data_IF_277475248543
#
_entry.id   IF_277475248543
#
_cell.length_a   1.000
_cell.length_b   1.000
_cell.length_c   1.000
_cell.angle_alpha   90.00
_cell.angle_beta   90.00
_cell.angle_gamma   90.00
#
_symmetry.space_group_name_H-M   'P 1'
#
loop_
_entity.id
_entity.type
_entity.pdbx_description
1 polymer ?
#
# COMPACT_ATOMS: atom_id res chain seq x y z
N UNK A 1 -15.78 -16.51 0.10
CA UNK A 1 -16.08 -17.14 2.42
C UNK A 1 -14.56 -16.05 2.59
N UNK A 2 -14.92 -15.12 3.30
CA UNK A 2 -13.82 -14.13 3.78
C UNK A 2 -13.29 -15.37 4.91
N UNK A 3 -11.96 -15.70 4.25
CA UNK A 3 -11.15 -15.93 5.31
C UNK A 3 -11.13 -14.79 6.35
N UNK A 4 -11.09 -15.02 7.79
CA UNK A 4 -10.93 -13.40 8.25
C UNK A 4 -9.28 -13.82 8.42
N UNK A 5 -9.25 -12.55 9.69
CA UNK A 5 -7.70 -11.75 9.53
C UNK A 5 -6.58 -13.18 10.54
N UNK A 6 -5.69 -13.77 9.38
CA UNK A 6 -4.56 -14.37 9.84
C UNK A 6 -4.57 -14.47 11.48
N UNK A 7 -4.36 -15.36 12.42
CA UNK A 7 -4.61 -15.39 13.47
C UNK A 7 -3.14 -14.59 13.92
N UNK A 8 -1.70 -14.46 13.22
CA UNK A 8 -0.75 -14.48 13.32
C UNK A 8 -1.20 -12.69 13.46
N UNK A 9 -1.74 -12.22 12.28
CA UNK A 9 -2.08 -10.54 12.52
C UNK A 9 -3.04 -10.10 13.77
N UNK A 10 -3.74 -10.50 13.86
CA UNK A 10 -4.50 -10.27 15.44
C UNK A 10 -3.41 -10.49 16.58
N UNK A 11 -2.25 -11.39 16.88
CA UNK A 11 -1.46 -11.38 18.04
C UNK A 11 -0.65 -9.92 17.91
N UNK A 12 0.05 -10.23 16.62
CA UNK A 12 0.49 -8.91 16.20
C UNK A 12 -0.15 -7.08 16.94
N UNK A 13 -1.24 -7.07 16.03
CA UNK A 13 -2.35 -6.35 16.87
C UNK A 13 -2.49 -6.07 18.12
N UNK A 14 -2.28 -7.26 18.88
CA UNK A 14 -2.81 -6.93 20.08
C UNK A 14 -1.41 -6.56 20.83
N UNK A 15 -0.55 -6.53 20.68
CA UNK A 15 1.19 -5.93 21.27
C UNK A 15 1.07 -4.85 20.47
N UNK A 16 0.47 -4.09 19.52
CA UNK A 16 0.68 -2.98 19.26
C UNK A 16 -0.39 -2.08 19.98
N UNK A 17 -0.05 -0.84 20.23
CA UNK A 17 -0.68 0.14 20.93
C UNK A 17 -1.52 1.14 19.87
N UNK A 18 -2.59 0.16 19.13
CA UNK A 18 -3.70 1.05 18.30
C UNK A 18 -4.85 1.41 18.54
N UNK A 19 -4.91 2.93 18.41
CA UNK A 19 -6.18 3.80 17.95
C UNK A 19 -6.83 4.12 16.75
N UNK A 20 -7.61 3.65 16.65
CA UNK A 20 -8.53 3.92 15.39
C UNK A 20 -9.43 4.94 15.72
N UNK A 21 -10.04 5.80 14.47
CA UNK A 21 -10.33 6.69 13.85
C UNK A 21 -11.18 6.44 13.25
N UNK A 22 -12.57 6.87 12.55
CA UNK A 22 -13.24 7.13 11.29
C UNK A 22 -13.68 5.71 10.53
N UNK A 23 -13.42 4.66 11.02
CA UNK A 23 -14.08 3.10 10.57
C UNK A 23 -15.24 2.57 10.78
N UNK A 24 -16.40 3.45 11.30
CA UNK A 24 -17.87 3.27 12.30
C UNK A 24 -18.67 3.68 10.46
N UNK A 25 -17.99 4.22 9.72
CA UNK A 25 -19.03 4.22 7.80
C UNK A 25 -18.17 4.00 7.36
N UNK A 26 -17.13 3.27 7.22
CA UNK A 26 -16.46 1.98 6.47
C UNK A 26 -17.45 2.27 4.93
N UNK A 27 -17.31 1.88 3.55
CA UNK A 27 -18.25 1.38 2.25
C UNK A 27 -17.82 0.28 1.82
N UNK A 28 -19.14 -0.22 1.97
CA UNK A 28 -19.47 -1.73 1.33
C UNK A 28 -18.25 -1.74 0.35
N UNK A 29 -17.83 -2.66 -0.23
CA UNK A 29 -17.49 -3.41 -1.31
C UNK A 29 -15.58 -3.63 -1.27
N UNK A 30 -14.81 -4.20 -2.62
CA UNK A 30 -13.87 -4.05 -2.55
C UNK A 30 -13.29 -2.33 -2.20
N UNK A 31 -12.76 -2.49 -1.14
CA UNK A 31 -11.51 -1.24 -0.87
C UNK A 31 -10.29 -1.19 -1.26
N UNK A 32 -9.60 0.07 -2.03
CA UNK A 32 -8.22 0.60 -2.16
C UNK A 32 -8.10 1.11 -1.28
N UNK A 33 -7.05 0.56 0.00
CA UNK A 33 -6.63 1.29 1.21
C UNK A 33 -5.24 2.20 0.69
N UNK A 34 -5.24 3.69 0.36
CA UNK A 34 -3.78 4.09 0.60
C UNK A 34 -3.31 4.79 1.75
N UNK A 35 -2.19 4.39 1.87
CA UNK A 35 -1.73 4.80 3.11
C UNK A 35 -0.20 5.55 3.09
N UNK A 36 0.06 6.58 3.69
CA UNK A 36 1.48 6.95 4.12
C UNK A 36 2.33 5.98 4.70
N UNK A 37 3.94 5.66 4.59
CA UNK A 37 4.47 4.95 5.10
C UNK A 37 5.33 5.06 5.86
N UNK A 38 4.84 5.06 6.94
CA UNK A 38 6.66 5.91 8.36
C UNK A 38 7.40 4.80 8.24
N UNK A 39 7.08 3.27 8.70
CA UNK A 39 8.20 2.72 9.07
C UNK A 39 7.69 0.82 8.59
N UNK A 40 8.12 -0.11 8.63
CA UNK A 40 7.70 -1.62 8.56
C UNK A 40 6.39 -2.08 9.20
N UNK A 41 6.47 -1.50 10.37
CA UNK A 41 5.42 -1.99 10.88
C UNK A 41 3.75 -1.43 10.76
N UNK A 42 3.41 -0.78 9.58
CA UNK A 42 2.71 -0.50 8.88
C UNK A 42 1.68 -1.28 8.20
N UNK A 43 2.99 -2.27 7.62
CA UNK A 43 2.43 -3.54 7.02
C UNK A 43 1.44 -4.25 7.84
N UNK A 44 1.61 -4.41 8.92
CA UNK A 44 0.36 -5.03 10.13
C UNK A 44 -0.16 -4.21 10.93
N UNK A 45 0.19 -2.91 11.36
CA UNK A 45 -0.83 -1.98 12.08
C UNK A 45 -2.07 -1.73 11.43
N UNK A 46 -1.97 -1.34 10.43
CA UNK A 46 -3.20 -0.91 9.29
C UNK A 46 -4.06 -2.05 9.16
N UNK A 47 -3.70 -3.24 8.70
CA UNK A 47 -4.23 -4.27 8.56
C UNK A 47 -4.95 -4.67 9.97
N UNK A 48 -4.43 -4.48 11.07
CA UNK A 48 -5.26 -5.10 12.39
C UNK A 48 -5.95 -4.47 12.63
N UNK A 49 -5.82 -2.65 12.02
CA UNK A 49 -6.70 -2.01 12.54
C UNK A 49 -8.17 -2.07 11.52
N UNK A 50 -7.99 -2.21 9.95
CA UNK A 50 -9.30 -2.64 9.51
C UNK A 50 -10.25 -3.91 10.05
N UNK A 51 -11.89 -3.32 9.98
CA UNK A 51 -12.73 -4.27 9.84
C UNK A 51 -12.72 -5.41 9.38
N UNK A 52 -12.46 -5.66 8.11
CA UNK A 52 -12.14 -6.55 7.02
C UNK A 52 -10.80 -6.68 6.66
N UNK A 53 -10.43 -7.96 6.01
CA UNK A 53 -9.18 -8.76 5.75
C UNK A 53 -8.92 -7.55 4.63
N UNK A 54 -7.59 -7.68 4.36
CA UNK A 54 -6.75 -7.35 2.64
C UNK A 54 -5.46 -7.79 2.16
N UNK A 55 -5.53 -7.52 1.27
CA UNK A 55 -4.07 -7.92 0.54
C UNK A 55 -3.37 -6.64 0.85
N UNK A 56 -1.95 -6.97 1.39
CA UNK A 56 -1.07 -5.89 1.34
C UNK A 56 -0.13 -6.01 -0.19
N UNK A 57 -0.19 -5.30 -0.83
CA UNK A 57 1.12 -4.66 -2.06
C UNK A 57 2.03 -4.70 -1.07
N UNK A 58 3.13 -5.36 -1.03
CA UNK A 58 4.59 -5.18 -0.88
C UNK A 58 5.15 -5.19 -2.06
N UNK A 59 6.91 -4.88 -1.27
CA UNK A 59 8.07 -5.25 -2.54
C UNK A 59 8.25 -6.84 -2.97
N UNK A 60 8.90 -6.93 -4.27
CA UNK A 60 8.73 -8.32 -4.47
C UNK A 60 9.88 -8.71 -2.96
N UNK A 61 11.22 -8.21 -2.98
CA UNK A 61 11.83 -8.33 -1.76
C UNK A 61 11.56 -8.82 -0.48
N UNK A 62 10.41 -8.29 -0.15
CA UNK A 62 9.68 -8.99 0.99
C UNK A 62 8.38 -10.27 0.95
N UNK A 63 8.19 -9.86 -0.33
CA UNK A 63 7.61 -10.96 -0.58
C UNK A 63 7.92 -12.47 -1.01
N UNK A 64 9.36 -12.74 -1.41
CA UNK A 64 10.40 -13.45 -1.86
C UNK A 64 11.31 -13.84 -1.56
N UNK A 65 12.22 -14.98 -1.36
CA UNK A 65 12.96 -15.43 -0.55
C UNK A 65 14.31 -14.76 -1.03
N UNK A 66 15.23 -14.08 0.51
CA UNK A 66 16.25 -13.87 0.14
C UNK A 66 17.44 -14.47 0.79
N UNK A 67 18.98 -14.20 0.14
CA UNK A 67 19.69 -15.42 1.39
C UNK A 67 20.38 -14.97 2.83
N UNK A 68 19.88 -13.99 3.49
CA UNK A 68 20.10 -13.37 4.99
C UNK A 68 18.93 -13.98 5.76
N UNK A 69 19.36 -14.50 6.88
CA UNK A 69 18.76 -15.17 8.46
C UNK A 69 17.45 -13.94 8.39
N UNK A 70 17.95 -12.77 8.89
CA UNK A 70 17.07 -11.86 9.13
C UNK A 70 15.89 -11.70 8.67
N UNK A 71 15.95 -11.73 6.91
CA UNK A 71 15.05 -11.66 5.98
C UNK A 71 14.38 -12.61 5.83
N UNK A 72 15.05 -14.14 6.22
CA UNK A 72 14.28 -15.30 6.34
C UNK A 72 12.81 -15.11 7.35
N UNK A 73 13.42 -15.11 8.06
CA UNK A 73 12.23 -14.50 9.55
C UNK A 73 11.40 -13.67 9.31
N UNK A 74 11.51 -12.67 8.96
CA UNK A 74 10.79 -11.47 8.05
C UNK A 74 9.82 -11.89 7.56
N UNK A 75 9.85 -12.38 6.46
CA UNK A 75 9.06 -13.09 5.24
C UNK A 75 8.77 -14.20 5.87
N UNK A 76 8.91 -15.41 6.99
CA UNK A 76 8.17 -15.98 7.71
C UNK A 76 7.17 -15.23 8.26
N UNK A 77 7.46 -14.17 8.97
CA UNK A 77 6.26 -13.16 10.01
C UNK A 77 5.51 -12.85 8.86
N UNK A 78 5.81 -12.35 7.87
CA UNK A 78 4.59 -11.50 6.96
C UNK A 78 3.64 -12.53 6.17
N UNK A 79 4.56 -13.78 5.50
CA UNK A 79 3.65 -15.10 4.93
C UNK A 79 2.59 -15.93 5.88
N UNK A 80 2.80 -15.78 7.05
CA UNK A 80 2.19 -16.37 8.21
C UNK A 80 0.91 -15.05 8.81
N UNK A 81 1.52 -13.62 8.41
CA UNK A 81 0.38 -12.51 9.48
C UNK A 81 -0.61 -12.08 8.03
N UNK A 82 0.08 -11.71 7.08
CA UNK A 82 -0.54 -11.27 5.51
C UNK A 82 -1.03 -12.04 4.60
N UNK A 83 -1.60 -11.46 3.93
CA UNK A 83 -2.05 -12.21 2.67
C UNK A 83 -1.31 -11.02 1.50
N UNK A 84 -0.34 -11.35 0.65
CA UNK A 84 0.17 -10.23 -0.27
C UNK A 84 0.51 -10.05 -1.48
N UNK A 85 0.34 -9.19 -1.91
CA UNK A 85 0.80 -9.14 -3.52
C UNK A 85 1.99 -8.55 -3.87
N UNK A 86 2.85 -9.19 -4.28
CA UNK A 86 4.27 -8.54 -4.50
C UNK A 86 4.40 -7.77 -5.90
N UNK A 87 4.93 -7.03 -5.48
CA UNK A 87 5.40 -5.40 -6.71
C UNK A 87 6.45 -5.02 -7.05
N UNK A 88 7.44 -5.37 -8.24
CA UNK A 88 8.15 -5.25 -8.50
C UNK A 88 8.78 -3.53 -9.59
N UNK A 89 8.80 -2.53 -8.70
CA UNK A 89 8.92 -1.30 -9.72
C UNK A 89 10.29 -1.22 -10.39
N UNK A 90 11.26 -1.55 -9.83
CA UNK A 90 12.82 -1.59 -10.26
C UNK A 90 12.75 -3.02 -11.47
N UNK A 91 12.47 -3.63 -11.73
CA UNK A 91 12.36 -5.07 -12.27
C UNK A 91 11.64 -5.00 -13.84
N UNK A 92 11.36 -3.80 -13.90
CA UNK A 92 11.15 -3.73 -15.58
C UNK A 92 9.65 -3.11 -15.60
N UNK A 93 8.99 -3.36 -17.36
CA UNK A 93 8.04 -3.17 -17.06
C UNK A 93 7.20 -4.12 -17.10
N UNK A 94 7.45 -5.23 -17.35
CA UNK A 94 6.89 -6.79 -17.44
C UNK A 94 6.45 -7.15 -15.80
N UNK A 95 7.64 -6.93 -15.20
CA UNK A 95 6.91 -7.36 -13.55
C UNK A 95 6.11 -6.23 -12.77
N UNK A 96 6.50 -5.50 -13.38
CA UNK A 96 5.62 -4.06 -12.70
C UNK A 96 3.97 -4.14 -12.92
N UNK A 97 4.09 -4.56 -14.24
CA UNK A 97 2.67 -5.23 -14.85
C UNK A 97 1.98 -6.25 -14.68
N UNK A 98 3.02 -7.56 -14.16
CA UNK A 98 2.11 -8.57 -13.64
C UNK A 98 1.78 -8.26 -12.41
N UNK A 99 2.56 -7.78 -11.56
CA UNK A 99 2.50 -7.45 -9.95
C UNK A 99 0.43 -6.41 -9.79
N UNK A 100 0.80 -5.31 -10.36
CA UNK A 100 -0.14 -4.36 -11.16
C UNK A 100 -1.75 -5.26 -11.55
N UNK A 101 -1.47 -6.34 -12.34
CA UNK A 101 -2.60 -7.71 -12.54
C UNK A 101 -3.21 -8.40 -11.26
N UNK A 102 -1.74 -8.58 -10.51
CA UNK A 102 -2.48 -9.37 -9.52
C UNK A 102 -3.06 -8.71 -8.81
N UNK A 103 -3.29 -7.42 -8.06
CA UNK A 103 -3.43 -6.45 -7.58
C UNK A 103 -5.06 -6.07 -7.92
N UNK A 104 -5.11 -6.18 -9.79
CA UNK A 104 -6.30 -5.53 -10.32
C UNK A 104 -7.17 -6.92 -9.86
N UNK A 105 -6.79 -7.90 -10.14
CA UNK A 105 -7.83 -9.23 -10.13
C UNK A 105 -8.37 -9.83 -8.69
N UNK A 106 -7.64 -9.08 -7.74
CA UNK A 106 -7.84 -9.40 -6.48
C UNK A 106 -9.27 -8.31 -6.07
N UNK A 107 -9.10 -7.23 -6.43
CA UNK A 107 -10.52 -6.48 -6.56
C UNK A 107 -11.55 -6.90 -7.32
N UNK A 108 -11.42 -7.52 -8.59
CA UNK A 108 -12.25 -8.36 -9.14
C UNK A 108 -13.08 -9.77 -8.44
N UNK A 109 -12.24 -9.90 -7.43
CA UNK A 109 -12.68 -11.15 -7.01
C UNK A 109 -13.38 -10.76 -5.47
N UNK A 110 -13.44 -9.72 -5.21
CA UNK A 110 -14.03 -8.78 -4.24
C UNK A 110 -13.35 -8.47 -3.16
N UNK A 111 -11.73 -8.89 -3.35
CA UNK A 111 -11.00 -8.41 -2.41
C UNK A 111 -10.24 -6.99 -1.81
N UNK A 112 -10.19 -6.94 -0.93
CA UNK A 112 -9.38 -5.32 -0.60
C UNK A 112 -8.01 -5.12 -0.87
N UNK A 113 -7.65 -4.06 -0.69
CA UNK A 113 -6.14 -3.75 -1.11
C UNK A 113 -5.42 -2.63 -0.42
N UNK A 114 -4.44 -3.24 0.22
CA UNK A 114 -4.06 -1.72 0.89
C UNK A 114 -2.25 -1.97 0.57
N UNK A 115 -2.11 -0.71 -0.21
CA UNK A 115 -1.06 -0.44 -1.09
C UNK A 115 -0.32 1.68 -0.69
N UNK A 116 0.59 1.38 -0.44
CA UNK A 116 1.61 2.47 -0.07
C UNK A 116 2.26 2.94 -1.36
N UNK A 117 1.73 4.26 -1.41
CA UNK A 117 1.84 4.84 -3.22
C UNK A 117 3.54 5.73 -2.74
N UNK A 118 3.39 5.95 -1.66
CA UNK A 118 4.98 6.74 -1.23
C UNK A 118 6.27 5.31 -2.24
N UNK A 119 5.64 4.13 -1.88
CA UNK A 119 7.02 3.08 -2.81
C UNK A 119 7.81 2.88 -1.85
N UNK A 120 8.32 3.36 -0.76
CA UNK A 120 9.11 3.54 0.61
C UNK A 120 8.69 3.83 1.54
N UNK A 121 8.94 3.27 2.81
CA UNK A 121 8.86 4.47 4.23
C UNK A 121 9.60 5.76 4.09
N UNK A 122 9.29 6.92 5.18
CA UNK A 122 10.28 7.85 4.91
C UNK A 122 11.23 8.43 5.72
N UNK A 123 10.72 7.96 6.72
CA UNK A 123 11.85 7.95 8.07
C UNK A 123 11.63 9.36 8.91
N UNK A 124 11.42 9.80 7.97
CA UNK A 124 10.84 11.53 8.82
C UNK A 124 8.93 11.79 8.73
N UNK A 125 8.94 12.37 9.93
CA UNK A 125 7.57 12.82 10.20
C UNK A 125 6.94 13.48 8.89
N UNK A 126 6.26 12.93 7.65
CA UNK A 126 5.92 13.68 6.72
C UNK A 126 5.45 12.84 6.06
N UNK A 127 4.49 13.33 5.40
CA UNK A 127 3.77 12.21 3.87
C UNK A 127 4.00 12.98 2.58
N UNK A 128 4.49 12.16 1.88
CA UNK A 128 5.15 12.48 0.17
C UNK A 128 4.22 12.44 -0.69
N UNK A 129 4.53 12.96 -1.96
CA UNK A 129 3.55 12.84 -3.29
C UNK A 129 3.63 11.36 -3.56
N UNK A 130 2.24 10.32 -3.53
CA UNK A 130 2.34 8.97 -4.21
C UNK A 130 3.09 9.06 -5.60
N UNK A 131 2.92 7.70 -5.73
CA UNK A 131 3.08 6.72 -7.29
C UNK A 131 1.35 6.44 -7.88
N UNK A 132 1.27 7.07 -9.19
CA UNK A 132 -0.12 6.61 -9.53
C UNK A 132 -0.14 5.00 -9.44
N UNK A 133 0.49 4.09 -9.20
CA UNK A 133 0.33 2.56 -9.27
C UNK A 133 -1.01 2.28 -9.03
N UNK A 134 -1.94 2.72 -7.23
CA UNK A 134 -3.06 2.48 -6.89
C UNK A 134 -3.96 2.95 -8.23
N UNK A 135 -3.95 4.54 -8.28
CA UNK A 135 -5.30 4.88 -9.41
C UNK A 135 -5.02 3.62 -10.72
N UNK A 136 -4.02 3.59 -11.20
CA UNK A 136 -4.58 2.52 -12.26
C UNK A 136 -4.94 1.21 -11.77
N UNK A 137 -4.57 0.81 -10.57
CA UNK A 137 -5.52 -0.50 -10.10
C UNK A 137 -6.65 -0.43 -10.40
N UNK A 138 -7.33 0.45 -9.20
CA UNK A 138 -8.21 1.22 -9.46
C UNK A 138 -9.31 1.19 -10.74
N UNK A 139 -8.63 2.20 -11.52
CA UNK A 139 -9.31 2.54 -12.62
C UNK A 139 -9.62 1.37 -13.84
N UNK A 140 -8.28 0.13 -13.59
CA UNK A 140 -8.60 -0.84 -14.08
C UNK A 140 -9.77 -1.99 -13.83
N UNK A 141 -9.78 -2.31 -12.69
CA UNK A 141 -10.81 -2.62 -11.32
C UNK A 141 -12.11 -2.36 -11.72
N UNK A 142 -12.23 -0.63 -12.31
CA UNK A 142 -13.86 -0.09 -12.18
C UNK A 142 -14.33 -0.21 -13.21
N UNK A 143 -15.31 -1.48 -13.39
CA UNK A 143 -16.25 -1.96 -14.18
C UNK A 143 -17.43 -1.85 -13.55
N UNK A 144 -18.76 -2.77 -14.78
CA UNK A 144 -19.78 -2.36 -14.08
C UNK A 144 -20.57 -3.05 -13.10
N UNK A 145 -19.55 -3.91 -12.83
CA UNK A 145 -19.69 -5.15 -11.45
C UNK A 145 -19.44 -4.81 -10.47
N UNK A 146 -18.11 -3.96 -10.59
CA UNK A 146 -16.85 -4.01 -9.44
C UNK A 146 -16.78 -2.64 -9.46
N UNK A 147 -16.94 -1.91 -8.56
CA UNK A 147 -16.43 -0.41 -7.74
C UNK A 147 -15.71 -0.40 -6.47
N UNK A 148 -14.71 -0.33 -7.01
CA UNK A 148 -13.90 0.05 -5.69
C UNK A 148 -13.96 0.86 -5.30
N UNK A 149 -14.08 1.39 -3.39
CA UNK A 149 -13.54 2.57 -2.88
C UNK A 149 -12.55 3.07 -3.39
N UNK A 150 -12.10 3.99 -2.91
CA UNK A 150 -10.64 4.57 -3.10
C UNK A 150 -10.77 5.33 -1.74
N UNK A 151 -9.92 4.76 -0.20
CA UNK A 151 -9.60 5.27 1.13
C UNK A 151 -8.54 5.11 1.54
N UNK A 152 -8.09 6.80 1.96
CA UNK A 152 -6.85 7.21 2.26
C UNK A 152 -6.73 6.85 4.20
N UNK A 153 -6.21 5.92 4.66
CA UNK A 153 -5.40 5.85 5.52
C UNK A 153 -4.42 6.42 6.56
N UNK A 154 -4.56 7.80 7.21
CA UNK A 154 -3.27 8.03 8.03
C UNK A 154 -2.56 7.21 8.65
N UNK A 155 -1.72 6.99 8.84
CA UNK A 155 -1.14 6.44 10.34
C UNK A 155 0.38 7.32 10.60
N UNK A 156 0.00 7.22 11.85
CA UNK A 156 0.69 8.18 13.04
C UNK A 156 1.47 8.10 13.90
N UNK A 157 2.76 7.72 14.84
CA UNK A 157 3.24 7.14 15.53
C UNK A 157 3.57 8.55 16.41
N UNK A 158 3.85 8.19 17.69
CA UNK A 158 4.06 8.88 18.98
C UNK A 158 5.00 7.86 20.09
N UNK A 159 6.04 8.14 19.96
CA UNK A 159 7.41 8.82 19.51
C UNK A 159 7.38 8.53 18.45
N UNK A 160 7.89 9.34 16.87
CA UNK A 160 7.81 9.17 15.71
C UNK A 160 9.30 7.72 15.71
N UNK A 161 8.70 6.85 14.71
CA UNK A 161 9.88 5.43 15.10
C UNK A 161 11.40 6.12 15.09
N UNK A 162 12.29 5.43 15.32
CA UNK A 162 13.92 5.62 15.15
C UNK A 162 14.58 4.29 14.24
N UNK A 163 13.92 3.31 14.84
CA UNK A 163 14.29 1.99 13.93
C UNK A 163 12.99 1.87 12.95
N UNK A 164 13.34 1.84 11.51
CA UNK A 164 12.59 1.94 10.39
C UNK A 164 11.98 0.70 10.05
N UNK A 165 13.19 -0.50 10.34
CA UNK A 165 12.85 -1.93 9.76
C UNK A 165 12.85 -2.98 11.06
N UNK A 166 11.98 -2.26 12.38
CA UNK A 166 11.67 -2.91 13.38
C UNK A 166 10.17 -3.55 12.89
N UNK A 167 9.83 -4.51 13.21
CA UNK A 167 8.79 -5.13 12.95
C UNK A 167 7.69 -5.23 14.06
N UNK A 168 8.38 -5.48 15.85
CA UNK A 168 8.04 -5.37 16.93
C UNK A 168 7.32 -3.82 17.33
N UNK A 169 6.60 -4.23 18.39
CA UNK A 169 5.95 -2.81 18.84
C UNK A 169 7.51 -2.26 19.68
N UNK A 170 7.66 -0.60 19.86
CA UNK A 170 8.61 -0.38 19.99
C UNK A 170 8.39 1.25 21.58
N UNK A 171 7.21 0.85 22.66
CA UNK A 171 6.55 1.46 23.33
C UNK A 171 5.79 2.87 22.33
N UNK A 172 5.89 2.75 21.26
CA UNK A 172 4.83 3.77 20.64
C UNK A 172 3.36 3.99 20.42
N UNK A 173 2.84 4.94 20.35
CA UNK A 173 1.32 4.54 20.49
C UNK A 173 1.14 5.24 18.91
N UNK A 174 0.55 4.02 18.40
CA UNK A 174 0.26 4.33 16.82
C UNK A 174 -1.39 5.07 16.38
N UNK A 175 -1.51 5.85 16.00
CA UNK A 175 -2.85 6.22 15.26
C UNK A 175 -3.19 5.74 13.85
N UNK A 176 -4.06 5.15 13.35
CA UNK A 176 -4.76 5.03 12.31
C UNK A 176 -5.92 5.55 12.47
N UNK A 177 -6.33 6.17 11.26
CA UNK A 177 -7.05 7.51 10.64
C UNK A 177 -7.47 6.92 9.34
N UNK A 178 -9.14 6.57 9.18
CA UNK A 178 -9.56 6.30 7.95
C UNK A 178 -10.21 7.73 7.77
N UNK A 179 -9.86 8.12 6.52
CA UNK A 179 -10.11 9.60 6.32
C UNK A 179 -11.70 9.08 5.02
N UNK A 180 -12.58 9.98 4.57
CA UNK A 180 -12.98 10.46 3.74
C UNK A 180 -12.85 9.53 2.18
N UNK A 181 -14.02 9.03 1.62
CA UNK A 181 -13.53 8.43 0.51
C UNK A 181 -13.38 9.34 -0.45
N UNK A 182 -12.24 8.93 -1.47
CA UNK A 182 -12.07 10.16 -2.31
C UNK A 182 -13.18 9.48 -3.84
N UNK A 183 -13.82 10.57 -4.22
CA UNK A 183 -14.40 10.31 -5.90
C UNK A 183 -13.83 10.64 -6.78
N UNK A 184 -13.27 9.60 -6.97
CA UNK A 184 -12.14 9.23 -8.24
C UNK A 184 -13.08 9.57 -10.49
N UNK A 185 -14.69 9.12 -9.75
CA UNK A 185 -15.87 9.22 -11.11
C UNK A 185 -14.94 9.75 -12.16
N UNK A 186 -14.82 11.17 -11.64
CA UNK A 186 -14.45 12.12 -12.87
C UNK A 186 -12.84 12.29 -13.56
N UNK A 187 -12.19 11.58 -12.59
CA UNK A 187 -10.80 11.15 -13.25
C UNK A 187 -10.62 10.11 -14.11
N UNK A 188 -11.13 8.71 -13.32
CA UNK A 188 -11.85 7.67 -14.42
C UNK A 188 -12.13 7.74 -15.77
N UNK A 189 -13.38 8.48 -15.87
CA UNK A 189 -13.83 9.28 -16.97
C UNK A 189 -13.07 10.01 -17.93
N UNK A 190 -12.12 10.54 -17.17
CA UNK A 190 -11.24 11.35 -18.40
C UNK A 190 -9.80 10.48 -18.78
N UNK A 191 -9.91 9.45 -17.79
CA UNK A 191 -8.90 8.70 -18.15
C UNK A 191 -9.17 8.01 -19.41
N UNK A 192 -10.43 7.59 -19.53
CA UNK A 192 -11.27 6.74 -20.70
C UNK A 192 -10.98 7.51 -21.71
N UNK A 193 -11.23 8.66 -21.67
CA UNK A 193 -11.81 9.40 -23.35
C UNK A 193 -10.25 9.86 -23.43
N UNK A 194 -9.41 9.92 -22.55
CA UNK A 194 -8.24 11.08 -23.12
C UNK A 194 -7.48 9.94 -24.23
N UNK A 195 -6.64 10.05 -25.51
CA UNK A 195 -6.04 9.71 -26.12
C UNK A 195 -4.44 10.20 -26.08
N UNK A 196 -4.15 11.54 -25.35
CA UNK A 196 -3.12 11.54 -24.93
C UNK A 196 -2.06 11.29 -23.75
N UNK A 197 -0.89 11.14 -23.79
CA UNK A 197 -0.39 10.99 -22.82
C UNK A 197 -0.46 11.54 -21.76
N UNK A 198 -0.21 12.98 -21.65
CA UNK A 198 -0.51 13.81 -20.35
C UNK A 198 -1.85 14.04 -20.07
N UNK A 199 -2.78 13.91 -20.82
CA UNK A 199 -4.01 13.62 -20.57
C UNK A 199 -3.93 12.53 -19.03
N UNK A 200 -3.74 11.50 -19.35
CA UNK A 200 -4.23 10.20 -19.15
C UNK A 200 -3.22 10.32 -17.65
N UNK A 201 -1.90 11.00 -18.02
CA UNK A 201 -1.08 10.75 -16.57
C UNK A 201 -1.76 11.46 -15.89
N UNK A 202 -2.33 12.54 -16.14
CA UNK A 202 -3.27 13.65 -14.56
C UNK A 202 -4.20 13.28 -14.46
N UNK A 203 -5.25 12.87 -15.22
CA UNK A 203 -6.23 11.77 -14.64
C UNK A 203 -6.21 10.52 -13.66
N UNK A 204 -4.68 9.72 -13.81
CA UNK A 204 -4.13 9.02 -13.02
C UNK A 204 -3.58 9.71 -11.43
N UNK A 205 -2.99 10.65 -11.44
CA UNK A 205 -2.89 11.68 -10.85
C UNK A 205 -3.35 12.30 -9.65
N UNK A 206 -4.58 12.76 -9.88
CA UNK A 206 -5.85 13.13 -9.46
C UNK A 206 -6.22 12.46 -7.90
N UNK A 207 -6.52 11.28 -8.43
CA UNK A 207 -7.08 10.58 -6.83
C UNK A 207 -6.05 10.42 -5.90
N UNK A 208 -5.26 10.15 -6.19
CA UNK A 208 -3.81 9.91 -5.35
C UNK A 208 -3.24 11.01 -4.74
N UNK A 209 -3.08 12.40 -5.24
CA UNK A 209 -2.71 13.57 -5.04
C UNK A 209 -3.50 14.05 -3.76
N UNK A 210 -5.57 13.25 -4.18
CA UNK A 210 -6.09 14.22 -3.12
C UNK A 210 -5.90 13.22 -2.06
N UNK A 211 -5.81 11.49 -1.94
CA UNK A 211 -5.72 11.04 -1.03
C UNK A 211 -4.64 11.25 0.01
N UNK A 212 -3.45 11.80 -0.75
CA UNK A 212 -1.74 11.97 0.04
C UNK A 212 -2.55 13.01 0.43
N UNK A 213 -3.27 14.18 0.46
CA UNK A 213 -3.30 15.43 1.17
C UNK A 213 -4.23 15.05 2.26
N UNK A 214 -5.19 14.60 1.96
CA UNK A 214 -6.30 14.21 3.10
C UNK A 214 -5.46 13.01 4.03
N UNK A 215 -4.90 12.37 3.98
CA UNK A 215 -3.58 11.57 4.76
C UNK A 215 -2.86 12.64 5.77
N UNK A 216 -2.26 13.90 5.07
CA UNK A 216 -1.30 14.31 5.61
C UNK A 216 -2.09 15.42 6.77
N UNK A 217 -3.51 15.71 6.53
CA UNK A 217 -4.68 16.38 7.00
C UNK A 217 -5.36 15.74 8.07
N UNK A 218 -5.73 14.22 8.44
CA UNK A 218 -5.97 13.41 8.76
C UNK A 218 -4.68 13.34 10.25
N UNK A 219 -3.65 13.33 9.51
CA UNK A 219 -2.56 12.83 10.76
C UNK A 219 -1.76 14.25 11.20
N UNK A 220 -1.86 15.55 10.65
CA UNK A 220 -1.23 16.45 11.33
C UNK A 220 0.70 16.43 10.86
N UNK A 221 0.56 16.04 9.29
CA UNK A 221 1.94 15.60 9.00
C UNK A 221 2.16 16.62 7.67
N UNK A 222 3.23 16.80 7.52
CA UNK A 222 3.19 17.87 6.70
C UNK A 222 3.61 17.19 4.99
N UNK A 223 2.89 17.84 4.07
CA UNK A 223 2.80 17.21 2.87
C UNK A 223 3.74 17.77 2.08
N UNK A 224 4.98 16.66 1.30
CA UNK A 224 5.80 17.37 0.39
C UNK A 224 5.28 16.77 -0.70
N UNK A 225 5.07 17.82 -1.85
CA UNK A 225 4.62 17.36 -3.15
C UNK A 225 5.74 16.99 -4.03
N UNK A 226 6.55 16.34 -3.37
CA UNK A 226 7.93 15.15 -4.72
C UNK A 226 8.03 13.80 -4.22
N UNK A 227 8.04 12.81 -4.87
CA UNK A 227 8.04 11.49 -4.58
C UNK A 227 9.12 11.35 -3.97
N UNK A 228 9.28 10.40 -3.24
CA UNK A 228 10.39 9.69 -2.30
C UNK A 228 11.39 9.06 -3.63
N UNK A 229 12.70 9.80 -3.51
CA UNK A 229 13.92 8.71 -4.65
C UNK A 229 14.08 7.77 -4.01
N UNK A 230 13.61 6.04 -4.82
CA UNK A 230 13.70 4.99 -5.10
C UNK A 230 15.54 4.65 -4.75
N UNK A 231 15.94 4.24 -4.10
CA UNK A 231 17.62 3.58 -4.37
C UNK A 231 17.56 2.62 -5.80
N UNK A 232 18.45 3.16 -6.46
CA UNK A 232 18.40 2.39 -7.80
C UNK A 232 19.06 0.94 -7.31
N UNK A 233 18.17 -0.05 -7.44
CA UNK A 233 17.98 -1.63 -7.29
C UNK A 233 18.92 -2.12 -9.00
N UNK A 234 19.92 -2.56 -8.36
CA UNK A 234 20.84 -3.82 -9.30
C UNK A 234 20.17 -4.97 -9.72
N UNK A 235 19.31 -5.38 -8.79
CA UNK A 235 18.97 -7.06 -9.19
C UNK A 235 17.66 -6.69 -8.14
N UNK A 236 16.80 -7.77 -8.63
CA UNK A 236 15.52 -8.00 -8.55
C UNK A 236 14.99 -9.64 -8.03
N UNK A 237 14.29 -10.25 -7.18
CA UNK A 237 14.01 -11.74 -6.96
C UNK A 237 12.80 -12.04 -7.52
N UNK A 238 13.24 -13.37 -8.46
CA UNK A 238 11.96 -13.90 -8.99
C UNK A 238 11.02 -14.44 -7.79
N UNK A 239 10.12 -14.87 -8.09
CA UNK A 239 9.01 -16.10 -7.28
C UNK A 239 9.39 -17.36 -6.96
N UNK A 240 10.45 -17.83 -8.08
CA UNK A 240 11.51 -18.75 -7.57
C UNK A 240 12.86 -18.38 -6.54
N UNK A 241 13.10 -17.22 -5.90
CA UNK A 241 13.67 -16.57 -4.87
C UNK A 241 15.37 -16.61 -5.72
N UNK A 242 15.17 -17.04 -6.78
CA UNK A 242 16.24 -16.72 -7.52
C UNK A 242 16.12 -15.12 -7.68
N UNK A 243 17.65 -14.56 -7.50
CA UNK A 243 18.10 -12.75 -7.72
C UNK A 243 18.80 -12.68 -9.01
N UNK A 244 18.21 -11.54 -9.83
CA UNK A 244 18.75 -11.79 -11.35
C UNK A 244 18.72 -9.96 -11.60
N UNK A 245 19.58 -9.70 -12.32
CA UNK A 245 20.11 -8.33 -12.65
C UNK A 245 19.15 -7.76 -13.09
N UNK A 246 18.70 -6.64 -12.81
CA UNK A 246 18.02 -5.98 -13.36
C UNK A 246 18.14 -5.75 -14.91
N UNK A 247 17.92 -5.49 -15.72
CA UNK A 247 18.39 -4.89 -17.01
C UNK A 247 17.93 -3.53 -17.29
N UNK A 248 18.68 -3.07 -17.95
CA UNK A 248 18.42 -1.38 -17.85
C UNK A 248 17.76 -1.73 -19.51
N UNK A 249 16.44 -1.34 -19.52
CA UNK A 249 16.21 -0.68 -20.53
C UNK A 249 14.80 0.28 -20.21
#
# INVERSE_FOLDING_TARGET
MNEGKKPLLQTIGREMAITTHGFDDMPEGPNVFVANHACMRDIFAIPASLPEDCDVVISSRLAYKNSSVDTAVRRLVIENALHTIPLEVHGGKEYLKAGLEMARRALLDGRSLLIFPEGAYTGDAQVTKGRTGASRILFEANTEEVKPNLLPVGIHYEPWPTDLDAYTPQNEQIHVTLCDPIDYRAAHQSYAISTDHESRRRALRAPIDMAMRAIAEATDLPYIDRPIELWPRKTMILESGEEVPISDR
#
